data_IF_780116427771
#
_entry.id   IF_780116427771
#
_cell.length_a   1.000
_cell.length_b   1.000
_cell.length_c   1.000
_cell.angle_alpha   90.00
_cell.angle_beta   90.00
_cell.angle_gamma   90.00
#
_symmetry.space_group_name_H-M   'P 1'
#
loop_
_entity.id
_entity.type
_entity.pdbx_description
1 polymer ?
#
# COMPACT_ATOMS: atom_id res chain seq x y z
N UNK A 1 -14.36 -12.26 18.47
CA UNK A 1 -13.11 -13.13 17.86
C UNK A 1 -13.61 -12.95 16.35
N UNK A 2 -12.29 -13.05 15.43
CA UNK A 2 -12.22 -12.91 14.49
C UNK A 2 -12.90 -14.03 13.64
N UNK A 3 -13.83 -13.79 12.32
CA UNK A 3 -14.63 -14.45 11.53
C UNK A 3 -13.97 -14.33 9.90
N UNK A 4 -12.48 -14.83 10.28
CA UNK A 4 -12.20 -14.28 8.93
C UNK A 4 -11.63 -16.03 8.47
N UNK A 5 -11.22 -17.22 9.29
CA UNK A 5 -11.69 -18.44 9.29
C UNK A 5 -12.35 -18.88 8.39
N UNK A 6 -13.79 -18.93 8.22
CA UNK A 6 -15.09 -18.76 7.82
C UNK A 6 -14.68 -18.35 5.90
N UNK A 7 -13.53 -17.51 5.58
CA UNK A 7 -13.30 -17.27 4.18
C UNK A 7 -12.20 -17.99 3.68
N UNK A 8 -11.46 -18.99 3.99
CA UNK A 8 -10.38 -19.62 3.68
C UNK A 8 -11.19 -20.67 3.66
N UNK A 9 -10.32 -21.48 2.56
CA UNK A 9 -10.29 -23.14 2.31
C UNK A 9 -9.91 -24.00 3.20
N UNK A 10 -10.88 -25.19 3.50
CA UNK A 10 -10.01 -25.83 4.63
C UNK A 10 -8.55 -26.53 4.46
N UNK A 11 -7.67 -26.37 4.79
CA UNK A 11 -6.38 -26.95 4.88
C UNK A 11 -5.77 -27.78 5.64
N UNK A 12 -5.13 -28.67 5.22
CA UNK A 12 -4.75 -30.05 6.21
C UNK A 12 -3.60 -30.07 6.25
N UNK A 13 -2.82 -29.41 5.33
CA UNK A 13 -1.08 -29.21 5.88
C UNK A 13 -0.82 -28.08 5.89
N UNK A 14 0.31 -27.67 6.10
CA UNK A 14 1.03 -26.66 5.75
C UNK A 14 1.46 -26.17 4.33
N UNK A 15 1.90 -26.95 3.33
CA UNK A 15 1.83 -27.12 1.87
C UNK A 15 0.56 -26.78 1.65
N UNK A 16 -0.78 -26.77 1.86
CA UNK A 16 -1.95 -26.20 1.30
C UNK A 16 -1.60 -24.75 2.12
N UNK A 17 -2.14 -24.91 3.22
CA UNK A 17 -1.59 -23.17 3.62
C UNK A 17 -0.67 -22.54 2.43
N UNK A 18 0.31 -22.83 2.37
CA UNK A 18 1.11 -21.86 1.57
C UNK A 18 0.65 -21.82 0.15
N UNK A 19 0.07 -23.01 -0.37
CA UNK A 19 -0.35 -22.75 -1.69
C UNK A 19 -1.58 -21.61 -1.92
N UNK A 20 -2.23 -21.93 -0.97
CA UNK A 20 -3.16 -20.48 -1.09
C UNK A 20 -3.00 -19.23 -0.45
N UNK A 21 -2.13 -19.01 0.22
CA UNK A 21 -1.06 -17.85 0.62
C UNK A 21 -0.48 -17.18 -0.36
N UNK A 22 0.03 -18.29 -1.44
CA UNK A 22 0.84 -17.50 -2.59
C UNK A 22 -0.42 -17.68 -3.68
N UNK A 23 -1.29 -18.25 -4.02
CA UNK A 23 -2.01 -17.29 -4.77
C UNK A 23 -2.76 -16.90 -4.58
N UNK A 24 -3.11 -15.82 -2.86
CA UNK A 24 -3.84 -14.49 -2.93
C UNK A 24 -2.78 -13.60 -2.80
N UNK A 25 -1.34 -13.90 -2.91
CA UNK A 25 -0.22 -13.10 -3.26
C UNK A 25 -0.27 -12.45 -4.53
N UNK A 26 0.06 -13.37 -5.47
CA UNK A 26 0.04 -13.54 -7.07
C UNK A 26 -1.03 -12.49 -7.50
N UNK A 27 -2.46 -12.40 -6.69
CA UNK A 27 -3.66 -11.08 -7.05
C UNK A 27 -3.30 -9.74 -6.44
N UNK A 28 -2.16 -9.94 -5.25
CA UNK A 28 -2.10 -8.84 -4.28
C UNK A 28 -1.51 -8.16 -4.42
N UNK A 29 -0.42 -8.96 -5.34
CA UNK A 29 1.04 -8.16 -5.45
C UNK A 29 0.68 -7.12 -6.97
N UNK A 30 0.25 -7.37 -7.59
CA UNK A 30 -0.50 -6.82 -9.38
C UNK A 30 -1.26 -5.22 -8.38
N UNK A 31 -2.02 -5.50 -7.63
CA UNK A 31 -3.03 -4.53 -7.00
C UNK A 31 -2.15 -3.37 -6.30
N UNK A 32 -1.39 -4.02 -5.44
CA UNK A 32 -0.12 -3.20 -4.85
C UNK A 32 0.42 -2.60 -5.80
N UNK A 33 1.16 -2.91 -6.70
CA UNK A 33 1.53 -2.44 -7.87
C UNK A 33 1.15 -1.28 -8.29
N UNK A 34 -0.32 -1.63 -8.99
CA UNK A 34 -1.10 -0.25 -9.44
C UNK A 34 -1.36 1.07 -8.18
N UNK A 35 -1.48 0.24 -6.98
CA UNK A 35 -1.80 1.54 -6.10
C UNK A 35 -0.35 2.45 -5.85
N UNK A 36 0.84 1.77 -5.74
CA UNK A 36 2.03 2.64 -5.82
C UNK A 36 1.89 3.17 -6.29
N UNK A 37 1.83 2.90 -7.95
CA UNK A 37 1.75 3.54 -9.25
C UNK A 37 0.71 4.92 -9.00
N UNK A 38 -0.11 4.96 -8.34
CA UNK A 38 -0.91 6.36 -7.75
C UNK A 38 0.08 7.60 -7.07
N UNK A 39 0.92 6.91 -6.70
CA UNK A 39 2.25 7.73 -5.83
C UNK A 39 2.86 8.74 -6.68
N UNK A 40 2.91 7.88 -7.81
CA UNK A 40 4.01 9.00 -9.09
C UNK A 40 2.67 9.51 -9.67
N UNK A 41 1.76 9.64 -9.68
CA UNK A 41 1.38 10.80 -10.09
C UNK A 41 0.60 11.99 -9.35
N UNK A 42 0.29 11.28 -7.64
CA UNK A 42 0.75 12.12 -6.49
C UNK A 42 1.90 13.46 -6.69
N UNK A 43 3.18 12.93 -6.51
CA UNK A 43 4.67 13.19 -6.86
C UNK A 43 4.30 14.47 -7.89
N UNK A 44 3.73 13.96 -9.03
CA UNK A 44 3.42 15.02 -10.20
C UNK A 44 2.53 16.41 -9.95
N UNK A 45 1.70 15.72 -8.75
CA UNK A 45 0.44 16.94 -8.83
C UNK A 45 0.98 17.74 -7.54
N UNK A 46 1.52 17.12 -6.26
CA UNK A 46 2.27 18.23 -5.50
C UNK A 46 2.86 19.21 -5.67
N UNK A 47 3.08 20.26 -5.04
CA UNK A 47 3.59 21.14 -4.88
C UNK A 47 5.50 21.21 -4.70
N UNK A 48 4.73 20.77 -3.14
CA UNK A 48 6.08 21.17 -2.23
C UNK A 48 6.41 19.71 -1.81
N UNK A 49 7.72 19.62 -1.55
CA UNK A 49 7.96 18.14 -0.59
C UNK A 49 7.67 18.20 0.64
N UNK A 50 6.62 18.98 1.65
CA UNK A 50 5.87 18.93 2.34
C UNK A 50 4.78 18.53 2.59
N UNK A 51 3.91 18.00 1.44
CA UNK A 51 2.50 17.78 0.77
C UNK A 51 3.29 16.23 0.65
N UNK A 52 4.23 15.73 0.83
CA UNK A 52 4.30 14.36 0.24
C UNK A 52 3.57 13.28 1.57
N UNK A 53 3.88 13.69 2.52
CA UNK A 53 3.47 13.28 3.95
C UNK A 53 2.33 13.94 4.58
N UNK A 54 1.03 13.23 4.90
CA UNK A 54 -0.13 14.14 5.03
C UNK A 54 -0.50 13.07 6.62
N UNK A 55 -0.16 13.31 7.20
CA UNK A 55 -0.99 12.70 9.03
C UNK A 55 -2.61 12.56 8.74
N UNK A 56 -3.18 13.78 8.05
CA UNK A 56 -4.49 13.74 8.10
C UNK A 56 -5.43 12.51 7.22
N UNK A 57 -4.41 12.51 5.70
CA UNK A 57 -5.02 11.42 5.05
C UNK A 57 -4.56 10.05 5.42
N UNK A 58 -3.28 9.83 6.30
CA UNK A 58 -3.20 8.63 6.85
C UNK A 58 -3.64 8.12 7.55
N UNK A 59 -4.61 8.93 8.85
CA UNK A 59 -5.75 8.52 9.46
C UNK A 59 -7.04 8.60 9.00
N UNK A 60 -7.25 8.83 7.94
CA UNK A 60 -8.29 9.05 7.56
C UNK A 60 -8.22 7.02 6.44
N UNK A 61 -7.07 7.27 5.82
CA UNK A 61 -7.29 5.83 5.17
C UNK A 61 -7.23 4.73 6.76
N UNK A 62 -5.92 4.61 7.60
CA UNK A 62 -6.58 3.91 9.00
C UNK A 62 -7.71 3.36 9.20
N UNK A 63 -8.52 4.65 9.76
CA UNK A 63 -10.25 4.61 10.16
C UNK A 63 -10.98 3.82 8.99
N UNK A 64 -11.09 4.47 8.21
CA UNK A 64 -11.88 3.39 6.73
C UNK A 64 -11.39 1.87 6.96
N UNK A 65 -10.00 1.61 6.46
CA UNK A 65 -9.44 -0.08 6.31
C UNK A 65 -9.73 -0.66 7.70
N UNK A 66 -9.98 -0.33 8.85
CA UNK A 66 -10.37 -0.93 10.61
C UNK A 66 -11.86 -0.82 10.35
N UNK A 67 -12.53 -0.15 9.78
CA UNK A 67 -13.93 -0.26 9.34
C UNK A 67 -14.16 -1.67 8.51
N UNK A 68 -13.70 -1.57 7.36
CA UNK A 68 -13.84 -2.72 6.28
C UNK A 68 -13.36 -3.89 7.15
N UNK A 69 -11.89 -4.00 7.74
CA UNK A 69 -11.86 -5.11 8.41
C UNK A 69 -12.52 -5.63 9.38
N UNK A 70 -13.09 -5.08 10.10
CA UNK A 70 -14.33 -5.10 10.97
C UNK A 70 -15.56 -5.74 10.13
N UNK A 71 -15.67 -5.13 9.56
CA UNK A 71 -17.20 -5.84 8.43
C UNK A 71 -16.70 -7.05 7.81
N UNK A 72 -15.73 -6.82 6.95
CA UNK A 72 -15.06 -8.53 6.83
C UNK A 72 -15.14 -9.62 7.79
N UNK A 73 -15.13 -9.61 9.16
CA UNK A 73 -15.07 -10.40 9.98
C UNK A 73 -13.14 -10.44 10.81
N UNK A 74 -12.59 -9.11 10.04
CA UNK A 74 -11.20 -9.32 10.03
C UNK A 74 -10.91 -9.26 11.89
N UNK A 75 -9.65 -8.80 11.93
CA UNK A 75 -8.86 -8.18 13.14
C UNK A 75 -8.41 -6.75 12.65
N UNK A 76 -8.99 -5.76 13.37
CA UNK A 76 -8.74 -4.20 12.41
C UNK A 76 -7.43 -3.94 13.01
N UNK A 77 -6.84 -4.30 14.29
CA UNK A 77 -4.99 -3.79 14.40
C UNK A 77 -4.17 -4.56 13.52
N UNK A 78 -4.26 -5.88 13.47
CA UNK A 78 -3.82 -6.31 12.38
C UNK A 78 -3.54 -5.40 10.92
N UNK A 79 -4.96 -5.15 10.35
CA UNK A 79 -5.33 -4.71 9.12
C UNK A 79 -4.64 -3.05 9.53
N UNK A 80 -5.02 -2.15 10.41
CA UNK A 80 -4.06 -1.03 10.40
C UNK A 80 -2.44 -1.59 10.69
N UNK A 81 -1.97 -2.09 11.22
CA UNK A 81 -0.29 -2.28 11.03
C UNK A 81 0.22 -2.92 9.85
N UNK A 82 -0.68 -3.66 8.74
CA UNK A 82 -0.35 -3.68 7.58
C UNK A 82 -0.62 -2.20 6.90
N UNK A 83 -1.73 -1.73 7.22
CA UNK A 83 -1.51 -0.67 6.00
C UNK A 83 -1.01 0.46 6.61
N UNK A 84 -0.60 0.96 7.87
CA UNK A 84 0.60 1.89 8.05
C UNK A 84 1.89 1.62 7.51
N UNK A 85 2.37 0.44 7.11
CA UNK A 85 3.59 0.55 6.60
C UNK A 85 3.26 0.65 5.26
N UNK A 86 2.51 0.01 4.53
CA UNK A 86 2.11 0.08 3.26
C UNK A 86 2.07 1.68 2.99
N UNK A 87 1.72 2.56 4.28
CA UNK A 87 1.91 4.44 3.91
C UNK A 87 3.03 4.29 3.87
N UNK A 88 3.75 4.48 5.17
CA UNK A 88 5.17 4.43 4.75
C UNK A 88 5.88 3.96 3.81
N UNK A 89 5.81 2.60 3.29
CA UNK A 89 6.08 2.88 1.90
C UNK A 89 6.24 3.60 0.97
N UNK A 90 4.62 3.56 0.93
CA UNK A 90 4.40 4.45 -0.02
C UNK A 90 5.01 6.13 -0.06
N UNK A 91 5.12 6.46 0.72
CA UNK A 91 5.26 7.91 1.21
C UNK A 91 6.82 7.97 0.61
N UNK A 92 7.71 6.89 1.02
CA UNK A 92 9.11 6.58 0.95
C UNK A 92 9.24 6.65 -0.59
N UNK A 93 8.70 6.38 -1.53
CA UNK A 93 8.70 6.00 -2.91
C UNK A 93 8.25 7.12 -3.68
N UNK A 94 7.33 8.43 -2.89
CA UNK A 94 6.74 9.32 -3.69
C UNK A 94 7.78 10.18 -3.26
N UNK A 95 8.22 10.36 -1.91
CA UNK A 95 9.91 11.48 -1.61
C UNK A 95 11.03 11.11 -2.97
N UNK A 96 11.07 9.72 -3.41
CA UNK A 96 11.67 9.42 -4.84
C UNK A 96 11.47 10.02 -6.10
N UNK A 97 9.97 9.77 -6.04
CA UNK A 97 9.33 10.22 -7.67
C UNK A 97 9.82 11.46 -7.31
N UNK A 98 9.41 11.91 -6.30
CA UNK A 98 8.53 13.78 -6.23
C UNK A 98 10.48 14.47 -6.54
N UNK A 99 11.22 13.76 -6.14
CA UNK A 99 12.83 14.17 -6.29
C UNK A 99 13.09 14.31 -7.75
N UNK A 100 13.12 12.96 -8.57
CA UNK A 100 12.85 12.35 -9.64
C UNK A 100 12.63 13.60 -11.36
N UNK A 101 11.37 13.95 -10.18
CA UNK A 101 10.63 14.81 -11.44
C UNK A 101 10.78 16.00 -11.38
N UNK A 102 11.69 16.61 -10.07
CA UNK A 102 12.27 17.79 -10.10
C UNK A 102 13.56 18.10 -9.83
N UNK A 103 14.59 17.13 -9.95
CA UNK A 103 16.06 17.20 -10.67
C UNK A 103 16.15 17.78 -12.17
N UNK A 104 16.52 19.05 -12.33
CA UNK A 104 16.99 19.54 -13.68
C UNK A 104 17.39 18.58 -14.55
N UNK A 105 16.49 17.93 -15.31
CA UNK A 105 17.69 17.10 -16.58
C UNK A 105 18.70 17.51 -16.93
N UNK A 106 19.91 16.80 -16.43
CA UNK A 106 21.73 16.67 -16.70
C UNK A 106 21.78 16.66 -17.96
N UNK A 107 21.50 17.54 -18.88
CA UNK A 107 22.72 17.84 -19.68
C UNK A 107 22.30 16.82 -21.49
N UNK A 108 21.08 16.81 -21.44
CA UNK A 108 20.47 16.58 -23.16
C UNK A 108 20.57 18.24 -24.25
N UNK A 109 22.21 18.57 -23.97
CA UNK A 109 22.62 19.15 -25.15
C UNK A 109 24.08 19.54 -24.86
N UNK A 110 24.89 18.80 -25.27
CA UNK A 110 26.50 19.12 -25.21
C UNK A 110 26.65 18.64 -26.88
N UNK A 111 27.18 19.72 -27.75
CA UNK A 111 27.05 20.28 -28.67
C UNK A 111 28.22 19.16 -29.58
#
# INVERSE_FOLDING_TARGET
MTRAIAKVKACTTMQDVRREVNALDDVLVPLLVERVGYMTQAARIKQGVEQVRDEARIEAIVARVRERAQAEGGDADVMEAIYRSLMEACIAYEHREFARLREPALAGSAA
#
